data_IF_574581889748
#
_entry.id   IF_574581889748
#
_cell.length_a   1.000
_cell.length_b   1.000
_cell.length_c   1.000
_cell.angle_alpha   90.00
_cell.angle_beta   90.00
_cell.angle_gamma   90.00
#
_symmetry.space_group_name_H-M   'P 1'
#
loop_
_entity.id
_entity.type
_entity.pdbx_description
1 polymer ?
#
# COMPACT_ATOMS: atom_id res chain seq x y z
N UNK A 1 38.90 29.81 -25.53
CA UNK A 1 37.05 29.29 -25.13
C UNK A 1 37.33 27.60 -24.81
N UNK A 2 37.03 27.61 -23.49
CA UNK A 2 37.13 26.62 -23.50
C UNK A 2 35.41 25.21 -24.04
N UNK A 3 35.66 24.20 -24.62
CA UNK A 3 34.86 23.35 -25.08
C UNK A 3 33.77 22.85 -23.88
N UNK A 4 32.64 23.05 -23.84
CA UNK A 4 31.65 22.47 -23.21
C UNK A 4 32.18 20.86 -22.18
N UNK A 5 32.73 20.32 -22.16
CA UNK A 5 32.63 18.82 -21.84
C UNK A 5 30.80 18.55 -21.57
N UNK A 6 30.56 17.87 -22.89
CA UNK A 6 29.47 17.29 -22.45
C UNK A 6 29.40 16.44 -21.17
N UNK A 7 28.57 17.01 -20.07
CA UNK A 7 28.91 16.09 -18.91
C UNK A 7 27.94 14.89 -19.20
N UNK A 8 28.04 13.73 -18.72
CA UNK A 8 27.59 12.76 -19.21
C UNK A 8 26.01 12.86 -18.49
N UNK A 9 24.67 12.34 -19.28
CA UNK A 9 23.73 12.89 -18.84
C UNK A 9 23.37 12.83 -17.42
N UNK A 10 22.76 13.19 -16.30
CA UNK A 10 21.63 12.82 -14.97
C UNK A 10 21.42 11.52 -14.70
N UNK A 11 21.78 11.07 -14.25
CA UNK A 11 21.30 9.69 -14.12
C UNK A 11 20.43 9.57 -12.90
N UNK A 12 19.18 9.35 -12.70
CA UNK A 12 18.67 9.50 -11.16
C UNK A 12 18.19 8.34 -11.03
N UNK A 13 17.63 8.19 -9.75
CA UNK A 13 16.84 6.91 -9.73
C UNK A 13 15.76 7.35 -8.17
N UNK A 14 14.53 6.18 -8.53
CA UNK A 14 13.71 5.85 -7.38
C UNK A 14 13.54 4.52 -6.90
N UNK A 15 13.58 4.39 -5.56
CA UNK A 15 13.91 3.45 -5.00
C UNK A 15 12.66 3.41 -3.86
N UNK A 16 11.58 2.50 -4.67
CA UNK A 16 10.15 2.28 -3.77
C UNK A 16 10.53 0.75 -2.87
N UNK A 17 10.25 1.11 -1.32
CA UNK A 17 10.31 -0.21 -0.70
C UNK A 17 8.87 -0.33 -0.35
N UNK A 18 8.81 -1.55 -0.73
CA UNK A 18 7.36 -1.95 -0.29
C UNK A 18 6.88 -3.55 0.43
N UNK A 19 6.36 -3.88 0.69
CA UNK A 19 6.40 -5.38 1.49
C UNK A 19 5.72 -6.44 0.40
N UNK A 20 4.38 -6.22 -0.21
CA UNK A 20 4.56 -7.51 -1.15
C UNK A 20 3.73 -6.85 -2.44
N UNK A 21 3.50 -5.62 -2.70
CA UNK A 21 2.86 -5.53 -3.87
C UNK A 21 3.82 -5.30 -5.46
N UNK A 22 4.85 -6.34 -5.08
CA UNK A 22 5.62 -6.84 -6.77
C UNK A 22 4.74 -8.71 -6.68
N UNK A 23 4.31 -9.17 -5.92
CA UNK A 23 3.99 -10.63 -5.96
C UNK A 23 2.59 -10.55 -5.60
N UNK A 24 1.82 -9.88 -4.99
CA UNK A 24 0.62 -9.74 -4.04
C UNK A 24 -0.65 -8.39 -4.94
N UNK A 25 -1.71 -8.77 -5.67
CA UNK A 25 -2.15 -7.65 -5.78
C UNK A 25 -3.74 -7.76 -5.40
N UNK A 26 -4.18 -8.27 -4.48
CA UNK A 26 -5.28 -8.78 -3.87
C UNK A 26 -5.66 -7.52 -2.35
N UNK A 27 -4.65 -7.17 -1.95
CA UNK A 27 -4.54 -5.90 -1.08
C UNK A 27 -4.39 -4.29 -1.53
N UNK A 28 -4.27 -3.68 -0.09
CA UNK A 28 -4.22 -2.34 -1.05
C UNK A 28 -2.56 -1.71 -1.15
N UNK A 29 -1.43 -2.42 -0.28
CA UNK A 29 -0.36 -2.02 -1.50
C UNK A 29 0.11 -2.71 -2.30
N UNK A 30 -0.65 -3.40 -2.96
CA UNK A 30 -1.03 -4.63 -3.93
C UNK A 30 -1.15 -3.52 -5.47
N UNK A 31 -2.01 -3.00 -4.72
CA UNK A 31 -2.89 -1.88 -5.95
C UNK A 31 -2.08 -0.77 -5.76
N UNK A 32 -1.50 -0.51 -5.00
CA UNK A 32 -0.41 1.10 -4.74
C UNK A 32 0.65 1.13 -5.18
N UNK A 33 1.05 -0.05 -5.12
CA UNK A 33 2.15 -0.61 -5.62
C UNK A 33 2.41 -0.60 -7.59
N UNK A 34 1.23 -1.31 -7.97
CA UNK A 34 0.58 -1.21 -9.38
C UNK A 34 0.39 0.38 -9.79
N UNK A 35 -0.56 1.13 -9.11
CA UNK A 35 -0.54 2.54 -9.34
C UNK A 35 0.73 2.95 -9.76
N UNK A 36 1.25 3.24 -9.09
CA UNK A 36 2.74 3.92 -9.23
C UNK A 36 3.44 3.63 -10.55
N UNK A 37 3.79 2.07 -10.56
CA UNK A 37 4.42 1.71 -11.60
C UNK A 37 3.90 2.04 -13.21
N UNK A 38 2.17 1.68 -13.08
CA UNK A 38 1.19 2.02 -14.29
C UNK A 38 1.39 3.79 -14.70
N UNK A 39 1.37 4.49 -13.37
CA UNK A 39 1.80 5.97 -13.45
C UNK A 39 2.96 6.66 -13.85
N UNK A 40 4.29 5.78 -13.43
CA UNK A 40 5.89 6.00 -14.03
C UNK A 40 5.63 5.70 -15.25
N UNK A 41 5.28 4.63 -16.10
CA UNK A 41 5.32 3.77 -16.99
C UNK A 41 4.75 5.05 -18.24
N UNK A 42 3.47 5.73 -17.83
CA UNK A 42 2.30 6.59 -18.46
C UNK A 42 3.40 8.33 -18.33
N UNK A 43 3.41 8.80 -17.34
CA UNK A 43 4.07 9.69 -17.34
C UNK A 43 5.77 10.18 -17.28
N UNK A 44 6.78 9.17 -17.75
CA UNK A 44 7.77 8.94 -18.14
C UNK A 44 8.07 9.74 -18.35
N UNK A 45 7.98 9.85 -19.76
CA UNK A 45 8.50 11.12 -20.96
C UNK A 45 8.72 12.56 -20.16
N UNK A 46 7.55 13.21 -19.29
CA UNK A 46 7.30 14.25 -19.01
C UNK A 46 8.26 14.29 -17.64
N UNK A 47 8.32 13.34 -16.68
CA UNK A 47 9.75 13.05 -15.76
C UNK A 47 10.77 13.32 -16.54
N UNK A 48 10.94 12.83 -17.58
CA UNK A 48 12.34 12.70 -17.79
C UNK A 48 12.87 13.84 -18.67
N UNK A 49 12.00 14.62 -18.90
CA UNK A 49 11.98 15.72 -19.58
C UNK A 49 12.46 16.97 -18.70
N UNK A 50 11.88 16.83 -17.39
CA UNK A 50 12.00 18.05 -16.50
C UNK A 50 13.48 17.66 -15.49
N UNK A 51 13.20 16.13 -15.19
CA UNK A 51 14.09 15.93 -14.10
C UNK A 51 15.29 14.70 -14.45
N UNK A 52 15.23 14.63 -15.96
CA UNK A 52 16.50 13.88 -16.68
C UNK A 52 15.70 12.34 -16.62
N UNK A 53 16.81 11.53 -17.03
CA UNK A 53 16.68 10.00 -16.65
C UNK A 53 16.31 9.42 -15.77
N UNK A 54 15.60 8.54 -15.58
CA UNK A 54 14.89 8.27 -13.94
C UNK A 54 15.28 6.22 -13.82
N UNK A 55 16.06 5.71 -13.56
CA UNK A 55 15.54 4.15 -13.40
C UNK A 55 14.83 3.97 -12.01
N UNK A 56 13.83 3.35 -12.00
CA UNK A 56 13.30 2.86 -10.86
C UNK A 56 13.51 1.58 -10.24
N UNK A 57 13.81 1.72 -9.35
CA UNK A 57 14.33 0.04 -8.15
C UNK A 57 12.83 -0.35 -7.56
N UNK A 58 12.85 -1.40 -7.42
CA UNK A 58 12.07 -1.83 -5.88
C UNK A 58 12.42 -2.50 -5.36
N UNK A 59 11.94 -2.50 -3.86
CA UNK A 59 12.91 -3.09 -2.66
C UNK A 59 11.51 -3.78 -2.09
N UNK A 60 11.73 -4.91 -1.84
CA UNK A 60 10.82 -6.02 -1.48
C UNK A 60 11.63 -6.92 -0.33
N UNK A 61 10.64 -7.77 0.69
CA UNK A 61 11.24 -8.76 1.18
C UNK A 61 11.20 -10.00 0.23
N UNK A 62 12.00 -10.40 0.39
CA UNK A 62 12.31 -12.26 0.34
C UNK A 62 10.83 -13.05 -0.16
N UNK A 63 10.27 -13.19 -0.59
CA UNK A 63 9.06 -14.34 -0.76
C UNK A 63 9.17 -15.01 -0.68
N UNK A 64 8.77 -15.93 0.79
CA UNK A 64 9.12 -17.34 1.09
C UNK A 64 7.74 -18.17 0.90
N UNK A 65 7.79 -19.98 0.89
CA UNK A 65 7.11 -20.54 0.97
C UNK A 65 6.28 -20.75 2.29
N UNK A 66 4.45 -20.33 2.29
CA UNK A 66 3.58 -20.19 0.77
C UNK A 66 3.37 -18.64 1.93
N UNK A 67 4.31 -17.47 1.22
CA UNK A 67 3.95 -16.48 1.22
C UNK A 67 2.29 -16.22 1.03
N UNK A 68 1.49 -15.59 1.64
CA UNK A 68 0.31 -15.06 1.28
C UNK A 68 -0.31 -14.25 0.22
N UNK A 69 -0.80 -14.82 -1.09
CA UNK A 69 -1.14 -14.24 -2.61
C UNK A 69 0.48 -13.98 -3.01
N UNK A 70 1.36 -14.62 -2.64
CA UNK A 70 2.45 -15.09 -3.42
C UNK A 70 1.96 -15.46 -5.30
N UNK A 71 1.97 -15.17 -6.43
CA UNK A 71 2.18 -15.07 -7.57
C UNK A 71 3.21 -15.62 -8.06
N UNK A 72 3.98 -16.53 -9.05
CA UNK A 72 4.96 -16.19 -9.29
C UNK A 72 5.01 -15.68 -10.92
N UNK A 73 4.08 -16.38 -11.38
CA UNK A 73 3.59 -15.38 -13.11
C UNK A 73 3.31 -13.96 -12.94
N UNK A 74 2.93 -13.46 -11.97
CA UNK A 74 2.45 -12.01 -11.79
C UNK A 74 4.03 -11.05 -11.33
N UNK A 75 5.16 -11.73 -10.50
CA UNK A 75 6.04 -11.49 -9.98
C UNK A 75 7.04 -11.54 -11.09
N UNK A 76 7.38 -12.77 -11.89
CA UNK A 76 8.18 -12.06 -12.97
C UNK A 76 7.49 -11.29 -14.21
N UNK A 77 6.43 -10.80 -14.52
CA UNK A 77 5.59 -9.91 -15.04
C UNK A 77 6.11 -8.71 -14.37
N UNK A 78 6.08 -8.19 -12.73
CA UNK A 78 6.54 -7.17 -12.98
C UNK A 78 8.29 -6.67 -13.05
N UNK A 79 8.96 -7.84 -12.50
CA UNK A 79 10.28 -7.91 -12.89
C UNK A 79 10.77 -7.02 -14.00
N UNK A 80 9.92 -7.77 -15.32
CA UNK A 80 9.94 -6.82 -16.66
C UNK A 80 9.54 -5.64 -16.84
N UNK A 81 8.35 -5.18 -15.82
CA UNK A 81 7.79 -3.98 -16.28
C UNK A 81 9.17 -2.97 -15.40
N UNK A 82 9.82 -3.20 -13.97
CA UNK A 82 10.66 -3.01 -13.17
C UNK A 82 11.81 -2.51 -14.63
N UNK A 83 12.10 -3.89 -15.08
CA UNK A 83 13.31 -3.70 -15.96
C UNK A 83 13.41 -2.38 -17.37
N UNK A 84 11.95 -2.81 -17.45
CA UNK A 84 11.35 -1.57 -18.84
C UNK A 84 11.70 0.02 -18.48
N UNK A 85 11.43 0.31 -16.60
CA UNK A 85 11.76 1.24 -16.32
C UNK A 85 13.22 1.76 -15.89
N UNK A 86 14.16 0.66 -16.41
CA UNK A 86 15.85 1.28 -16.16
C UNK A 86 15.72 0.68 -14.76
N UNK A 87 15.58 0.13 -14.23
CA UNK A 87 15.88 -0.67 -12.73
C UNK A 87 15.86 -1.86 -11.95
N UNK A 88 15.80 -2.60 -10.79
CA UNK A 88 15.92 -3.47 -10.99
C UNK A 88 15.10 -4.11 -9.28
N UNK A 89 14.26 -5.54 -9.24
CA UNK A 89 14.17 -5.44 -8.08
C UNK A 89 14.91 -6.29 -6.80
N UNK A 90 15.10 -5.91 -5.83
CA UNK A 90 15.76 -6.14 -5.20
C UNK A 90 15.09 -6.93 -3.83
N UNK A 91 15.35 -8.06 -3.35
CA UNK A 91 14.54 -8.96 -2.31
C UNK A 91 15.87 -8.85 -0.91
N UNK A 92 15.25 -8.73 -0.10
CA UNK A 92 15.89 -8.42 0.85
C UNK A 92 15.38 -9.99 1.85
N UNK A 93 16.13 -10.78 2.80
CA UNK A 93 15.55 -11.76 3.86
C UNK A 93 15.23 -11.12 4.90
N UNK A 94 14.23 -11.24 5.45
CA UNK A 94 13.79 -10.84 6.28
C UNK A 94 13.92 -11.70 8.26
N UNK A 95 13.82 -13.00 7.78
CA UNK A 95 14.16 -13.81 8.48
C UNK A 95 15.54 -14.62 8.76
N UNK A 96 15.24 -14.62 10.17
CA UNK A 96 16.67 -14.99 10.93
C UNK A 96 16.49 -16.45 11.44
N UNK A 97 15.22 -16.98 11.23
CA UNK A 97 14.63 -18.35 12.00
C UNK A 97 13.26 -18.50 11.39
N UNK A 98 13.06 -19.65 11.13
CA UNK A 98 11.74 -20.24 10.09
C UNK A 98 10.52 -19.51 10.47
N UNK A 99 10.43 -19.48 12.15
CA UNK A 99 9.22 -19.18 12.24
C UNK A 99 8.83 -17.47 12.50
N UNK A 100 10.08 -17.03 11.90
CA UNK A 100 9.84 -15.36 11.84
C UNK A 100 8.36 -14.93 11.08
N UNK A 101 7.95 -14.17 11.55
CA UNK A 101 6.62 -13.64 10.68
C UNK A 101 7.48 -12.34 10.09
N UNK A 102 6.55 -11.90 8.67
CA UNK A 102 6.84 -10.79 8.24
C UNK A 102 6.38 -9.48 9.47
N UNK A 103 5.20 -9.09 10.13
CA UNK A 103 4.86 -8.57 10.51
C UNK A 103 5.04 -8.47 12.04
N UNK A 104 6.44 -9.18 12.65
CA UNK A 104 7.39 -9.01 13.80
C UNK A 104 8.15 -7.76 13.23
N UNK A 105 8.45 -6.87 14.32
CA UNK A 105 9.34 -6.19 14.51
C UNK A 105 10.79 -6.56 14.14
N UNK A 106 11.15 -7.44 14.45
CA UNK A 106 12.51 -8.03 14.01
C UNK A 106 12.73 -8.22 12.91
N UNK A 107 11.51 -8.83 12.33
CA UNK A 107 11.57 -8.49 10.62
C UNK A 107 11.82 -6.69 9.94
N UNK A 108 11.11 -6.14 10.32
CA UNK A 108 10.90 -4.65 9.93
C UNK A 108 12.46 -4.17 10.50
N UNK A 109 13.33 -4.72 11.19
CA UNK A 109 14.59 -4.33 12.03
C UNK A 109 15.52 -4.70 11.06
N UNK A 110 15.32 -6.14 10.41
CA UNK A 110 16.23 -6.55 9.54
C UNK A 110 16.00 -6.44 8.50
N UNK A 111 14.73 -5.71 7.12
CA UNK A 111 14.72 -5.43 6.16
C UNK A 111 15.15 -4.04 6.35
N UNK A 112 14.84 -2.81 7.12
CA UNK A 112 15.39 -1.83 7.42
C UNK A 112 16.50 -1.94 7.19
N UNK A 113 17.64 -2.70 7.98
CA UNK A 113 19.00 -2.83 7.67
C UNK A 113 19.45 -3.02 6.55
N UNK A 114 19.14 -4.17 5.91
CA UNK A 114 19.21 -4.76 4.64
C UNK A 114 19.28 -3.82 3.85
N UNK A 115 17.79 -2.99 3.90
CA UNK A 115 17.81 -1.85 2.81
C UNK A 115 18.51 -0.05 2.69
N UNK A 116 19.18 -0.45 4.27
CA UNK A 116 20.26 0.83 4.50
C UNK A 116 21.16 0.66 3.79
N UNK A 117 21.69 -1.01 3.74
CA UNK A 117 22.41 -1.42 3.20
C UNK A 117 22.91 -1.25 1.78
N UNK A 118 21.32 -1.64 1.32
CA UNK A 118 21.57 -1.79 -0.50
C UNK A 118 21.68 -0.28 -0.94
N UNK A 119 20.88 0.69 -0.31
CA UNK A 119 20.90 1.94 -0.60
C UNK A 119 21.90 2.60 -0.45
N UNK A 120 22.88 2.29 0.64
CA UNK A 120 24.32 2.82 0.46
C UNK A 120 25.16 2.49 -0.54
N UNK A 121 25.12 1.28 -1.09
CA UNK A 121 25.51 0.86 -2.23
C UNK A 121 24.83 1.09 -3.59
N UNK A 122 24.01 1.36 -3.70
CA UNK A 122 23.51 1.51 -5.48
C UNK A 122 23.24 3.03 -5.66
N UNK A 123 22.95 3.72 -4.46
CA UNK A 123 22.93 5.26 -4.51
C UNK A 123 24.11 6.21 -5.14
N UNK A 124 25.36 5.31 -5.08
CA UNK A 124 26.56 6.14 -5.23
C UNK A 124 26.52 5.43 -6.68
N UNK A 125 25.45 5.22 -7.54
CA UNK A 125 25.78 5.38 -9.21
C UNK A 125 24.85 6.22 -9.77
N UNK A 126 24.29 7.31 -8.84
CA UNK A 126 23.43 8.47 -9.24
C UNK A 126 23.52 9.33 -9.18
N UNK A 127 22.87 10.24 -9.55
CA UNK A 127 23.06 12.18 -9.49
C UNK A 127 22.23 12.33 -7.85
N UNK A 128 21.09 11.66 -8.15
CA UNK A 128 20.15 12.09 -7.10
C UNK A 128 18.99 10.88 -7.19
N UNK A 129 18.52 10.40 -5.74
CA UNK A 129 17.82 9.09 -5.76
C UNK A 129 16.99 9.86 -4.47
N UNK A 130 15.40 9.20 -4.79
CA UNK A 130 14.88 9.21 -3.75
C UNK A 130 14.01 8.29 -3.65
N UNK A 131 14.23 7.76 -2.03
CA UNK A 131 13.43 6.53 -1.61
C UNK A 131 12.35 7.31 -1.51
N UNK A 132 11.29 5.68 -1.35
CA UNK A 132 9.96 5.72 -0.38
C UNK A 132 10.27 4.52 0.21
N UNK A 133 10.00 4.58 1.52
CA UNK A 133 9.45 3.65 2.65
C UNK A 133 8.55 3.78 2.68
N UNK A 134 7.60 2.43 2.44
CA UNK A 134 5.92 2.36 2.38
C UNK A 134 5.63 1.09 3.50
N UNK A 135 5.34 1.92 4.73
CA UNK A 135 4.40 1.17 5.74
C UNK A 135 5.88 0.63 7.06
N UNK A 136 5.56 0.71 8.12
CA UNK A 136 6.24 -0.20 9.14
C UNK A 136 7.65 -1.16 8.54
N UNK A 137 7.89 -2.21 7.75
CA UNK A 137 8.70 -2.74 7.24
C UNK A 137 10.41 -2.11 7.07
N UNK A 138 9.69 -0.83 6.29
CA UNK A 138 10.81 -0.14 5.93
C UNK A 138 10.95 1.29 6.70
N UNK A 139 10.18 2.00 7.36
CA UNK A 139 9.95 3.13 8.48
C UNK A 139 11.19 3.37 9.01
N UNK A 140 12.31 2.08 9.68
CA UNK A 140 13.13 2.74 10.03
C UNK A 140 14.45 2.87 9.16
N UNK A 141 14.31 2.71 8.16
CA UNK A 141 15.56 2.82 6.98
C UNK A 141 16.31 4.03 6.74
N UNK A 142 15.51 5.17 7.02
CA UNK A 142 16.37 6.64 7.48
C UNK A 142 17.12 6.32 8.60
N UNK A 143 16.55 5.98 9.82
CA UNK A 143 17.55 6.14 11.13
C UNK A 143 18.31 5.23 10.91
N UNK A 144 18.29 3.76 10.81
CA UNK A 144 19.36 2.93 10.27
C UNK A 144 20.37 3.67 9.62
N UNK A 145 20.36 4.41 8.19
CA UNK A 145 21.29 5.57 7.74
C UNK A 145 21.85 6.35 8.26
N UNK A 146 21.12 7.62 9.34
CA UNK A 146 22.06 7.64 9.97
C UNK A 146 22.58 7.65 11.08
N UNK A 147 22.18 6.69 12.21
CA UNK A 147 23.20 5.93 13.02
C UNK A 147 23.78 5.16 12.60
N UNK A 148 24.04 4.02 11.67
CA UNK A 148 24.94 3.16 11.22
C UNK A 148 25.98 3.61 10.40
N UNK A 149 25.75 5.07 9.07
CA UNK A 149 26.48 4.95 8.63
C UNK A 149 27.19 6.84 8.03
N UNK A 150 26.06 6.96 9.59
CA UNK A 150 26.19 8.84 9.66
C UNK A 150 25.93 9.59 8.90
N UNK A 151 24.42 9.12 8.08
CA UNK A 151 23.56 10.12 7.42
C UNK A 151 23.13 9.73 6.09
N UNK A 152 21.77 9.92 5.79
CA UNK A 152 21.70 9.85 4.33
C UNK A 152 22.76 9.75 3.19
N UNK A 153 22.77 8.97 2.15
CA UNK A 153 24.03 9.05 0.92
C UNK A 153 24.04 10.98 0.39
N UNK A 154 24.94 11.52 0.13
CA UNK A 154 24.64 12.46 -0.36
C UNK A 154 23.70 12.57 -1.48
N UNK A 155 22.57 13.85 -1.44
CA UNK A 155 21.42 13.79 -2.64
C UNK A 155 20.80 12.65 -2.66
N UNK A 156 20.43 11.96 -1.87
CA UNK A 156 19.43 10.89 -1.41
C UNK A 156 18.61 12.15 -0.21
N UNK A 157 17.17 11.83 -0.95
CA UNK A 157 15.98 12.11 -0.15
C UNK A 157 15.23 10.93 0.38
N UNK A 158 14.31 10.70 1.52
CA UNK A 158 13.33 9.55 1.82
C UNK A 158 12.10 10.66 2.04
N UNK A 159 11.21 9.27 1.55
CA UNK A 159 10.01 9.86 1.75
C UNK A 159 9.23 8.46 2.74
N UNK A 160 8.63 8.65 3.61
CA UNK A 160 8.11 7.46 4.72
C UNK A 160 6.50 8.03 4.73
N UNK A 161 5.73 6.92 4.41
CA UNK A 161 4.61 6.71 3.55
C UNK A 161 4.09 5.84 4.53
N UNK A 162 3.31 5.97 5.35
CA UNK A 162 2.20 5.16 6.20
C UNK A 162 0.96 5.26 5.64
N UNK A 163 -0.09 3.94 5.39
CA UNK A 163 -1.14 3.81 5.14
C UNK A 163 -1.85 3.57 7.02
N UNK A 164 -0.92 2.52 7.50
CA UNK A 164 -1.55 1.97 9.09
C UNK A 164 -0.82 2.31 10.19
N UNK A 165 -1.06 2.43 11.45
CA UNK A 165 -0.43 2.32 12.64
C UNK A 165 -0.97 1.34 13.49
N UNK A 166 -0.23 1.55 14.49
CA UNK A 166 -0.51 0.90 15.60
C UNK A 166 -1.63 1.10 16.50
N UNK A 167 -1.87 2.46 16.60
CA UNK A 167 -3.51 3.04 17.01
C UNK A 167 -5.08 2.35 15.98
N UNK A 168 -4.49 2.29 14.40
CA UNK A 168 -5.41 2.18 13.09
C UNK A 168 -5.86 0.83 13.43
N UNK A 169 -4.14 -0.39 13.32
CA UNK A 169 -5.18 -2.05 13.79
C UNK A 169 -5.67 -1.90 15.33
N UNK A 170 -5.31 -1.51 16.20
CA UNK A 170 -5.56 -1.83 17.64
C UNK A 170 -6.01 -0.70 18.33
N UNK A 171 -6.64 0.56 18.39
CA UNK A 171 -7.16 1.90 18.90
C UNK A 171 -7.53 1.22 20.32
N UNK A 172 -7.77 0.52 20.60
CA UNK A 172 -8.01 0.51 22.39
C UNK A 172 -6.92 -0.01 23.07
N UNK A 173 -6.01 -0.69 22.49
CA UNK A 173 -5.35 -1.27 23.02
C UNK A 173 -3.80 -1.52 22.57
N UNK A 174 -2.98 -0.13 21.57
CA UNK A 174 -2.74 -0.17 20.64
C UNK A 174 -0.47 -1.06 21.53
N UNK A 175 -0.15 -1.70 20.82
CA UNK A 175 0.92 -2.37 21.35
C UNK A 175 1.81 -1.33 21.58
N UNK A 176 2.51 -1.04 22.59
CA UNK A 176 3.05 0.08 23.23
C UNK A 176 4.61 0.22 22.94
N UNK A 177 5.15 -1.07 22.15
CA UNK A 177 6.03 -1.47 21.70
C UNK A 177 6.06 -1.53 20.31
N UNK A 178 5.16 -1.28 19.23
CA UNK A 178 5.03 -0.99 18.27
C UNK A 178 4.83 0.51 17.74
N UNK A 179 4.55 0.91 19.16
CA UNK A 179 4.45 2.92 19.24
C UNK A 179 5.13 3.27 19.59
N UNK A 180 6.32 2.79 20.34
CA UNK A 180 7.66 3.21 20.82
C UNK A 180 8.72 2.86 18.97
N UNK A 181 8.16 2.02 18.72
CA UNK A 181 9.00 1.58 17.08
C UNK A 181 8.41 2.76 16.24
N UNK A 182 6.68 3.13 15.80
CA UNK A 182 6.72 4.03 14.46
C UNK A 182 7.05 5.47 15.41
N UNK A 183 7.11 5.63 16.35
CA UNK A 183 7.67 7.04 16.88
C UNK A 183 9.29 7.08 16.41
N UNK A 184 10.26 5.97 16.23
CA UNK A 184 11.42 6.09 16.60
C UNK A 184 11.92 6.53 14.75
N UNK A 185 11.25 5.90 13.75
CA UNK A 185 11.12 5.76 12.61
C UNK A 185 10.72 7.25 12.19
N UNK A 186 9.56 7.58 12.44
CA UNK A 186 8.84 9.00 12.68
C UNK A 186 9.65 10.09 13.29
N UNK A 187 10.81 9.61 13.77
CA UNK A 187 11.35 10.94 14.33
C UNK A 187 12.85 11.12 13.64
N UNK A 188 12.98 10.44 12.23
CA UNK A 188 13.97 10.41 11.35
C UNK A 188 13.69 11.94 10.45
N UNK A 189 12.63 12.56 10.78
CA UNK A 189 11.78 13.33 9.27
C UNK A 189 11.80 14.38 10.19
N UNK A 190 12.80 14.56 10.70
CA UNK A 190 12.97 16.39 11.36
C UNK A 190 14.18 17.52 10.11
N UNK A 191 13.35 18.87 10.76
CA UNK A 191 14.01 19.54 9.80
C UNK A 191 15.37 19.87 8.89
N UNK A 192 15.51 20.08 7.68
CA UNK A 192 17.01 19.49 7.18
C UNK A 192 17.92 18.31 6.69
N UNK A 193 16.94 17.02 7.48
CA UNK A 193 17.39 15.50 7.62
C UNK A 193 17.22 15.21 6.16
N UNK A 194 16.59 15.88 5.13
CA UNK A 194 16.18 15.26 3.95
C UNK A 194 15.44 14.43 4.07
N UNK A 195 14.58 13.93 4.93
CA UNK A 195 13.50 12.88 5.37
C UNK A 195 12.03 13.70 5.49
N UNK A 196 10.83 13.17 4.86
CA UNK A 196 9.59 13.85 5.11
C UNK A 196 8.84 12.81 5.20
N UNK A 197 7.72 12.67 5.46
CA UNK A 197 6.44 12.45 6.12
C UNK A 197 5.70 12.09 4.56
N UNK A 198 4.78 11.35 3.90
CA UNK A 198 3.63 11.55 3.07
C UNK A 198 2.91 12.09 3.90
N UNK A 199 2.03 13.59 3.29
CA UNK A 199 0.81 14.23 3.42
C UNK A 199 -0.53 13.15 2.35
N UNK A 200 -0.85 12.04 2.80
CA UNK A 200 -1.36 10.88 2.04
C UNK A 200 -2.54 11.51 1.88
N UNK A 201 -3.44 12.00 2.86
CA UNK A 201 -4.78 12.89 2.69
C UNK A 201 -4.76 13.48 4.58
N UNK A 202 -5.46 14.59 4.08
CA UNK A 202 -5.44 15.26 5.93
C UNK A 202 -6.30 14.88 6.77
N UNK A 203 -7.14 13.53 6.58
CA UNK A 203 -7.07 12.70 8.05
C UNK A 203 -6.10 12.40 8.68
N UNK A 204 -5.21 11.15 7.73
CA UNK A 204 -4.05 10.08 8.31
C UNK A 204 -3.27 11.54 8.57
N UNK A 205 -2.94 12.43 8.38
CA UNK A 205 -1.76 13.33 8.62
C UNK A 205 -2.57 13.73 9.60
N UNK A 206 -3.70 14.38 10.17
CA UNK A 206 -4.39 14.57 11.75
C UNK A 206 -3.79 13.75 12.90
N UNK A 207 -4.18 11.94 11.68
CA UNK A 207 -4.01 10.94 12.95
C UNK A 207 -2.73 11.08 13.37
N UNK A 208 -1.78 11.09 12.06
CA UNK A 208 -0.37 11.32 12.64
C UNK A 208 0.35 12.35 13.80
N UNK A 209 -0.15 13.31 13.64
CA UNK A 209 -0.04 14.32 14.58
C UNK A 209 -0.55 14.32 16.42
N UNK A 210 -1.98 13.95 16.25
CA UNK A 210 -2.92 13.30 17.31
C UNK A 210 -1.77 12.17 18.02
N UNK A 211 -1.67 11.22 17.43
CA UNK A 211 -0.79 10.34 18.09
C UNK A 211 0.35 10.23 18.40
N UNK A 212 1.51 10.77 17.25
CA UNK A 212 2.80 10.82 17.30
C UNK A 212 3.16 12.35 17.78
N UNK A 213 4.77 12.24 18.76
CA UNK A 213 5.21 13.89 18.43
C UNK A 213 5.61 14.30 17.52
N UNK A 214 5.51 15.23 16.16
CA UNK A 214 5.74 15.21 15.19
C UNK A 214 5.14 16.92 14.76
N UNK A 215 5.36 17.51 16.13
CA UNK A 215 5.72 19.40 15.88
C UNK A 215 6.68 19.56 14.74
N UNK A 216 8.20 19.10 14.37
CA UNK A 216 9.08 19.84 13.44
C UNK A 216 9.32 18.94 12.28
N UNK A 217 8.39 17.91 12.24
CA UNK A 217 8.41 17.33 11.40
C UNK A 217 7.94 17.81 9.83
N UNK A 218 8.89 17.59 8.92
CA UNK A 218 8.57 17.88 7.51
C UNK A 218 7.62 16.77 6.72
N UNK A 219 6.36 17.42 6.15
CA UNK A 219 5.60 16.78 5.27
C UNK A 219 5.83 16.92 3.82
N UNK A 220 5.74 16.06 2.97
CA UNK A 220 5.62 16.71 1.43
C UNK A 220 4.30 15.64 0.77
N UNK A 221 3.95 16.38 -0.17
CA UNK A 221 2.35 15.81 -1.14
C UNK A 221 2.89 14.53 -1.27
N UNK A 222 1.91 13.66 -0.95
CA UNK A 222 1.65 12.61 -1.59
C UNK A 222 0.16 11.72 -1.29
N UNK A 223 -0.62 12.31 -2.03
CA UNK A 223 -2.25 12.25 -1.95
C UNK A 223 -2.15 10.65 -2.77
N UNK A 224 -2.70 9.93 -1.82
CA UNK A 224 -3.64 8.47 -2.76
C UNK A 224 -4.34 9.05 -4.02
N UNK A 225 -3.90 8.40 -4.96
CA UNK A 225 -4.55 8.20 -6.11
C UNK A 225 -4.95 7.37 -6.79
N UNK A 226 -6.07 7.29 -7.95
CA UNK A 226 -6.14 6.66 -9.03
C UNK A 226 -5.85 6.68 -10.59
N UNK A 227 -5.48 5.66 -11.17
CA UNK A 227 -5.01 5.68 -12.50
C UNK A 227 -6.58 6.23 -13.03
N UNK A 228 -7.09 6.98 -13.50
CA UNK A 228 -8.21 7.05 -14.17
C UNK A 228 -8.80 6.53 -15.49
N UNK A 229 -7.53 6.56 -16.36
CA UNK A 229 -6.89 6.01 -17.68
C UNK A 229 -7.02 4.75 -17.65
N UNK A 230 -6.91 3.81 -15.99
CA UNK A 230 -6.61 2.60 -16.64
C UNK A 230 -7.76 1.66 -16.86
N UNK A 231 -8.14 0.96 -17.61
CA UNK A 231 -9.03 0.03 -18.17
C UNK A 231 -10.38 -0.66 -17.16
N UNK A 232 -9.81 -0.75 -16.57
CA UNK A 232 -10.42 -1.28 -15.11
C UNK A 232 -11.36 -0.56 -14.61
N UNK A 233 -11.06 0.86 -15.01
CA UNK A 233 -12.27 2.03 -14.44
C UNK A 233 -13.32 2.30 -15.98
N UNK A 234 -13.09 1.51 -17.02
CA UNK A 234 -14.14 2.07 -18.27
C UNK A 234 -15.04 1.88 -17.68
N UNK A 235 -16.17 2.43 -18.72
CA UNK A 235 -17.77 2.21 -18.26
C UNK A 235 -18.06 1.06 -19.17
N UNK A 236 -18.66 0.15 -18.33
CA UNK A 236 -19.24 -1.40 -18.70
C UNK A 236 -20.76 -1.00 -19.42
N UNK A 237 -20.86 -1.84 -20.28
CA UNK A 237 -22.20 -2.02 -20.82
C UNK A 237 -23.40 -2.38 -20.06
N UNK A 238 -24.42 -2.00 -20.33
CA UNK A 238 -25.76 -2.19 -18.79
C UNK A 238 -26.00 -3.76 -19.07
N UNK A 239 -26.24 -4.29 -19.89
CA UNK A 239 -26.16 -5.61 -20.24
C UNK A 239 -25.35 -6.74 -19.49
N UNK A 240 -24.02 -5.83 -19.41
CA UNK A 240 -23.32 -6.87 -19.17
C UNK A 240 -22.94 -6.71 -17.23
N UNK A 241 -23.66 -5.12 -16.99
CA UNK A 241 -23.72 -5.06 -15.50
C UNK A 241 -24.74 -5.97 -14.95
N UNK A 242 -26.26 -5.72 -15.54
CA UNK A 242 -26.73 -6.54 -15.18
C UNK A 242 -26.69 -8.10 -15.36
N UNK A 243 -26.05 -8.79 -16.38
CA UNK A 243 -25.16 -10.44 -16.25
C UNK A 243 -24.62 -10.54 -15.15
N UNK A 244 -23.35 -9.90 -14.68
CA UNK A 244 -22.89 -9.73 -13.70
C UNK A 244 -23.12 -9.72 -12.22
N UNK A 245 -24.41 -9.27 -12.16
CA UNK A 245 -24.99 -8.48 -10.84
C UNK A 245 -25.97 -10.03 -10.34
N UNK A 246 -27.22 -10.28 -11.62
CA UNK A 246 -27.69 -11.70 -11.59
C UNK A 246 -27.14 -12.69 -11.18
N UNK A 247 -25.97 -12.81 -11.51
CA UNK A 247 -24.67 -14.13 -11.77
C UNK A 247 -24.89 -14.17 -10.25
N UNK A 248 -24.23 -13.11 -9.40
CA UNK A 248 -24.00 -12.88 -8.07
C UNK A 248 -25.37 -13.15 -7.07
N UNK A 249 -26.85 -12.83 -7.50
CA UNK A 249 -28.01 -13.20 -7.20
C UNK A 249 -28.28 -11.46 -6.53
N UNK A 250 -27.47 -10.44 -6.97
CA UNK A 250 -28.01 -9.08 -6.64
C UNK A 250 -28.94 -8.93 -7.55
N UNK A 251 -30.32 -7.91 -6.83
CA UNK A 251 -31.65 -7.99 -7.35
C UNK A 251 -31.44 -6.31 -7.83
N UNK A 252 -32.00 -6.19 -9.22
CA UNK A 252 -31.69 -5.51 -9.57
C UNK A 252 -32.43 -4.29 -9.76
N UNK A 253 -33.79 -4.67 -9.07
CA UNK A 253 -35.61 -3.15 -9.03
C UNK A 253 -35.29 -3.01 -7.51
N UNK A 254 -33.82 -2.53 -7.19
CA UNK A 254 -34.50 -2.28 -5.34
C UNK A 254 -33.17 -1.16 -5.00
N UNK A 255 -33.00 -0.52 -4.24
CA UNK A 255 -32.48 0.23 -3.76
C UNK A 255 -31.13 -0.39 -3.13
N UNK A 256 -29.89 -0.18 -3.15
CA UNK A 256 -29.08 -1.06 -2.91
C UNK A 256 -27.75 -0.54 -2.52
N UNK A 257 -27.74 -0.61 -0.93
CA UNK A 257 -26.33 -0.70 0.06
C UNK A 257 -25.26 -1.26 -0.34
N UNK A 258 -24.28 -0.44 -0.51
CA UNK A 258 -23.25 -1.52 -0.93
C UNK A 258 -21.86 -1.33 0.17
N UNK A 259 -21.25 -2.68 0.47
CA UNK A 259 -20.15 -2.56 1.55
C UNK A 259 -19.67 -3.77 1.51
N UNK A 260 -18.17 -3.37 0.73
CA UNK A 260 -17.20 -4.33 0.58
C UNK A 260 -15.43 -4.12 1.03
N UNK A 261 -15.05 -4.87 1.61
CA UNK A 261 -13.66 -4.97 1.62
C UNK A 261 -12.97 -6.47 2.40
N UNK A 262 -12.03 -6.38 3.49
CA UNK A 262 -11.52 -7.86 3.89
C UNK A 262 -12.85 -7.91 5.08
N UNK A 263 -13.00 -9.14 5.90
CA UNK A 263 -14.08 -9.88 6.39
C UNK A 263 -12.72 -9.48 8.40
N UNK A 264 -12.79 -7.97 8.39
CA UNK A 264 -12.09 -7.75 9.63
C UNK A 264 -12.82 -6.81 10.41
N UNK A 265 -12.49 -6.68 11.88
CA UNK A 265 -12.73 -5.69 12.78
C UNK A 265 -12.81 -4.02 12.47
N UNK A 266 -11.82 -3.67 11.49
CA UNK A 266 -11.49 -2.84 11.26
C UNK A 266 -12.45 -2.42 9.99
N UNK A 267 -12.97 -2.85 9.22
CA UNK A 267 -14.09 -2.35 8.33
C UNK A 267 -15.41 -2.19 8.93
N UNK A 268 -15.35 -2.27 10.06
CA UNK A 268 -16.92 -1.67 10.57
C UNK A 268 -18.21 -2.33 10.41
N UNK A 269 -17.68 -3.39 9.56
CA UNK A 269 -19.41 -3.84 8.92
C UNK A 269 -20.16 -4.47 10.14
N UNK A 270 -20.00 -5.00 11.20
CA UNK A 270 -20.38 -5.30 12.24
C UNK A 270 -21.16 -3.98 13.17
N UNK A 271 -21.21 -2.99 12.83
CA UNK A 271 -21.41 -1.34 13.35
C UNK A 271 -22.43 -0.91 12.04
N UNK A 272 -22.04 -1.27 10.85
CA UNK A 272 -22.43 -1.18 10.01
C UNK A 272 -23.90 -1.72 9.45
N UNK A 273 -24.17 -3.13 9.88
CA UNK A 273 -25.28 -4.07 9.92
C UNK A 273 -25.97 -3.67 10.97
N UNK A 274 -26.13 -3.30 12.19
CA UNK A 274 -27.16 -3.16 12.87
C UNK A 274 -27.85 -1.61 12.73
N UNK A 275 -26.84 -0.16 11.96
CA UNK A 275 -27.31 0.55 11.15
C UNK A 275 -28.24 0.80 10.15
N UNK A 276 -28.10 -0.14 9.77
CA UNK A 276 -29.83 -0.41 8.44
C UNK A 276 -30.86 -0.85 9.07
N UNK A 277 -30.76 -1.32 10.56
CA UNK A 277 -32.21 -2.12 10.91
C UNK A 277 -33.37 -1.19 10.48
N UNK A 278 -33.35 0.13 10.70
CA UNK A 278 -34.84 1.27 9.91
C UNK A 278 -34.88 1.35 8.53
N UNK A 279 -33.93 0.34 7.75
CA UNK A 279 -34.43 0.30 6.71
C UNK A 279 -34.42 -1.23 6.07
N UNK A 280 -34.21 -1.63 7.00
CA UNK A 280 -33.97 -3.41 6.29
C UNK A 280 -35.72 -3.89 5.19
N UNK A 281 -36.88 -3.23 4.77
CA UNK A 281 -37.83 -3.48 4.08
C UNK A 281 -37.59 -2.33 2.83
N UNK A 282 -36.85 -1.41 2.77
CA UNK A 282 -36.18 -0.41 2.10
C UNK A 282 -35.22 -0.42 1.04
N UNK A 283 -34.00 -1.15 1.66
CA UNK A 283 -32.89 -1.54 0.81
C UNK A 283 -32.40 -2.92 0.64
N UNK A 284 -31.49 -3.13 -0.14
CA UNK A 284 -30.75 -4.41 0.25
C UNK A 284 -29.15 -4.20 0.02
N UNK A 285 -28.86 -4.86 1.05
CA UNK A 285 -27.30 -4.85 1.56
C UNK A 285 -26.73 -5.81 0.64
N UNK A 286 -25.70 -5.34 -0.37
CA UNK A 286 -24.56 -6.02 -1.22
C UNK A 286 -23.41 -6.17 0.04
N UNK A 287 -23.03 -7.33 0.62
CA UNK A 287 -21.68 -7.69 1.57
C UNK A 287 -20.42 -8.05 0.85
N UNK A 288 -19.66 -7.50 0.37
CA UNK A 288 -18.51 -8.73 -0.03
C UNK A 288 -17.86 -8.33 0.97
N UNK A 289 -17.86 -9.56 2.01
CA UNK A 289 -16.66 -9.64 2.72
C UNK A 289 -15.58 -10.58 2.56
N UNK A 290 -14.33 -10.54 2.58
CA UNK A 290 -13.41 -11.53 1.97
C UNK A 290 -12.54 -12.39 3.38
N UNK A 291 -12.84 -13.62 3.58
CA UNK A 291 -11.87 -14.20 4.54
C UNK A 291 -10.47 -13.53 4.69
N UNK A 292 -10.24 -12.92 6.06
CA UNK A 292 -8.26 -12.54 6.08
C UNK A 292 -8.07 -14.00 6.61
N UNK A 293 -6.96 -14.93 6.22
CA UNK A 293 -6.66 -16.27 6.22
C UNK A 293 -7.64 -17.48 6.13
N UNK A 294 -7.84 -18.73 6.49
CA UNK A 294 -9.03 -19.59 6.41
C UNK A 294 -9.68 -19.36 7.73
N UNK A 295 -10.14 -18.38 7.75
CA UNK A 295 -10.42 -18.08 9.06
C UNK A 295 -11.99 -16.91 8.65
N UNK A 296 -13.05 -18.25 9.45
CA UNK A 296 -14.23 -17.78 8.48
C UNK A 296 -15.33 -16.86 9.81
N UNK A 297 -14.28 -16.48 11.18
CA UNK A 297 -15.30 -16.11 12.35
C UNK A 297 -15.71 -15.04 12.04
N UNK A 298 -14.94 -14.16 11.18
CA UNK A 298 -15.83 -12.75 11.10
C UNK A 298 -17.23 -12.78 9.82
N UNK A 299 -16.87 -13.74 9.36
CA UNK A 299 -18.25 -13.66 8.23
C UNK A 299 -19.70 -14.60 8.98
N UNK A 300 -19.14 -15.24 10.09
CA UNK A 300 -20.26 -16.09 10.57
C UNK A 300 -20.64 -14.97 11.59
N UNK A 301 -19.85 -14.11 12.27
CA UNK A 301 -20.52 -12.75 12.84
C UNK A 301 -21.33 -12.05 12.41
N UNK A 302 -21.23 -11.96 10.81
CA UNK A 302 -22.01 -11.28 9.90
C UNK A 302 -22.99 -11.58 9.62
N UNK A 303 -22.79 -13.16 9.25
CA UNK A 303 -23.95 -14.13 8.78
C UNK A 303 -25.23 -13.49 9.98
N UNK A 304 -24.50 -13.85 10.86
CA UNK A 304 -25.60 -13.84 12.53
C UNK A 304 -26.27 -12.26 12.62
N UNK A 305 -25.60 -11.45 12.60
CA UNK A 305 -26.30 -10.01 12.21
C UNK A 305 -26.89 -9.90 11.52
N UNK A 306 -26.77 -10.02 9.85
CA UNK A 306 -27.74 -10.01 9.34
C UNK A 306 -28.87 -10.47 9.70
N UNK A 307 -29.40 -11.57 10.49
CA UNK A 307 -30.12 -12.82 10.45
C UNK A 307 -31.03 -12.23 11.50
N UNK A 308 -30.40 -11.45 12.55
CA UNK A 308 -30.66 -10.71 13.87
C UNK A 308 -31.49 -9.33 13.39
N UNK A 309 -30.74 -8.25 12.49
CA UNK A 309 -31.23 -7.76 12.21
C UNK A 309 -32.69 -7.63 10.93
N UNK A 310 -32.94 -9.18 10.26
CA UNK A 310 -33.82 -9.40 9.42
C UNK A 310 -33.29 -8.43 8.07
N UNK A 311 -32.39 -8.39 7.68
CA UNK A 311 -31.81 -7.72 6.67
C UNK A 311 -31.81 -8.65 5.37
N UNK A 312 -32.34 -7.82 4.35
CA UNK A 312 -32.67 -8.46 2.59
C UNK A 312 -30.80 -8.36 2.35
N UNK A 313 -29.97 -9.41 2.35
CA UNK A 313 -28.99 -9.06 1.88
C UNK A 313 -28.35 -10.39 1.22
N UNK A 314 -27.00 -10.21 -0.13
CA UNK A 314 -26.49 -10.67 -1.26
C UNK A 314 -25.34 -10.48 -0.39
N UNK A 315 -24.99 -11.80 0.48
CA UNK A 315 -23.34 -11.83 1.07
C UNK A 315 -22.41 -12.68 0.26
N UNK A 316 -21.60 -11.67 -0.36
CA UNK A 316 -20.23 -12.72 -1.03
C UNK A 316 -19.40 -12.63 -0.60
N UNK A 317 -18.62 -13.73 -0.41
CA UNK A 317 -17.74 -14.17 0.65
C UNK A 317 -16.21 -14.79 -0.01
N UNK A 318 -16.16 -14.50 -1.44
CA UNK A 318 -15.23 -14.48 -2.25
C UNK A 318 -14.93 -13.20 -3.13
N UNK A 319 -13.63 -13.08 -3.23
CA UNK A 319 -13.41 -11.98 -4.05
C UNK A 319 -13.39 -12.09 -5.42
N UNK A 320 -14.11 -11.36 -6.02
CA UNK A 320 -14.31 -10.92 -7.51
C UNK A 320 -14.04 -9.49 -7.46
N UNK A 321 -13.44 -9.33 -9.09
CA UNK A 321 -13.03 -8.14 -9.45
C UNK A 321 -13.64 -7.50 -10.27
N UNK A 322 -14.70 -7.76 -10.81
CA UNK A 322 -15.69 -8.12 -11.65
C UNK A 322 -17.15 -7.01 -11.02
N UNK A 323 -17.40 -8.17 -9.65
CA UNK A 323 -18.47 -7.70 -9.38
C UNK A 323 -18.50 -5.81 -8.41
N UNK A 324 -17.63 -5.81 -7.86
CA UNK A 324 -17.67 -4.27 -7.05
C UNK A 324 -17.47 -2.94 -8.02
N UNK A 325 -16.76 -3.43 -9.33
CA UNK A 325 -16.92 -2.30 -10.48
C UNK A 325 -18.47 -2.28 -11.18
N UNK A 326 -19.13 -3.53 -10.89
CA UNK A 326 -20.34 -3.32 -11.97
C UNK A 326 -21.41 -2.85 -11.06
N UNK A 327 -21.00 -3.01 -9.64
CA UNK A 327 -22.24 -2.25 -8.48
C UNK A 327 -21.94 -0.63 -8.49
N UNK A 328 -20.72 -0.23 -8.47
CA UNK A 328 -20.50 1.08 -8.85
C UNK A 328 -20.64 1.92 -9.87
N UNK A 329 -20.79 0.83 -10.92
CA UNK A 329 -21.84 1.42 -12.21
C UNK A 329 -23.26 1.48 -12.49
N UNK A 330 -24.02 0.41 -11.28
CA UNK A 330 -25.33 0.23 -11.52
C UNK A 330 -26.02 1.71 -11.21
#
# INVERSE_FOLDING_TARGET
MATAAQRAPWRNALFYLTYNGLYNFTNGIGTQTQLLLSGLEHIRPHIEAQYGPLDTHVVAPQPEHPTWGYDPVFFQQQQRRIEALGGHVHLLPYRARPEQELWDMRSWDALSRGAAALLRAQTAAYDRSLVICIDQPWLHTPHVLTTQYGGLPPRTACLLVLYNTAFIRNWETPDATEVAWEQLGLDAARPASRVAIADICPSFTTHLRTHFTLDDATFAPYTSSILVQDPIFARQDEADIRKILCAHGVPLDTDLVLAFGRAAPIKGFERLIPALDPLCERVHLVLISVPYLDDDTQQRLYDQLIEQHRLRCTHIKQFTRDLPRALCQW
#
